data_IF_494634339568
#
_entry.id   IF_494634339568
#
_cell.length_a   1.000
_cell.length_b   1.000
_cell.length_c   1.000
_cell.angle_alpha   90.00
_cell.angle_beta   90.00
_cell.angle_gamma   90.00
#
_symmetry.space_group_name_H-M   'P 1'
#
loop_
_entity.id
_entity.type
_entity.pdbx_description
1 polymer ?
#
# COMPACT_ATOMS: atom_id res chain seq x y z
N UNK A 1 6.65 6.12 11.48
CA UNK A 1 6.00 5.27 10.24
C UNK A 1 6.47 3.89 10.79
N UNK A 2 5.52 2.84 10.10
CA UNK A 2 5.51 1.50 10.35
C UNK A 2 5.48 1.10 8.68
N UNK A 3 6.91 0.20 7.81
CA UNK A 3 7.05 -0.38 6.91
C UNK A 3 6.91 -1.90 6.66
N UNK A 4 5.34 -2.31 5.80
CA UNK A 4 5.18 -3.26 5.59
C UNK A 4 5.84 -3.92 4.39
N UNK A 5 6.34 -5.08 4.27
CA UNK A 5 6.63 -6.00 3.99
C UNK A 5 6.05 -6.83 2.05
N UNK A 6 6.49 -6.60 1.36
CA UNK A 6 6.00 -7.05 0.14
C UNK A 6 5.63 -8.44 0.22
N UNK A 7 5.96 -8.86 0.96
CA UNK A 7 5.06 -10.40 1.33
C UNK A 7 3.47 -10.47 2.18
N UNK A 8 3.40 -9.43 2.64
CA UNK A 8 2.37 -8.71 3.70
C UNK A 8 1.15 -8.89 2.72
N UNK A 9 1.38 -7.97 1.95
CA UNK A 9 -0.16 -7.88 0.89
C UNK A 9 -0.23 -8.71 -0.48
N UNK A 10 0.28 -9.58 -0.59
CA UNK A 10 -0.03 -11.17 -1.05
C UNK A 10 -0.89 -11.68 -0.11
N UNK A 11 -0.22 -11.61 1.15
CA UNK A 11 -1.11 -12.62 2.06
C UNK A 11 -2.08 -12.70 2.44
N UNK A 12 -2.30 -10.96 3.30
CA UNK A 12 -3.94 -10.25 2.37
C UNK A 12 -4.50 -10.64 0.99
N UNK A 13 -4.03 -10.57 0.19
CA UNK A 13 -4.31 -10.70 -1.22
C UNK A 13 -5.37 -12.18 -1.05
N UNK A 14 -4.43 -13.69 -0.89
CA UNK A 14 -4.49 -14.89 -0.96
C UNK A 14 -5.59 -15.59 0.06
N UNK A 15 -6.44 -14.33 1.09
CA UNK A 15 -6.94 -14.67 2.21
C UNK A 15 -5.86 -15.68 3.44
N UNK A 16 -4.57 -15.26 3.16
CA UNK A 16 -4.38 -15.85 4.69
C UNK A 16 -4.92 -15.41 5.86
N UNK A 17 -5.09 -16.65 6.97
CA UNK A 17 -5.58 -16.31 8.09
C UNK A 17 -4.60 -15.27 8.74
N UNK A 18 -5.52 -14.72 9.60
CA UNK A 18 -4.91 -13.10 10.68
C UNK A 18 -4.00 -13.50 11.49
N UNK A 19 -3.83 -14.69 11.96
CA UNK A 19 -2.97 -15.32 12.90
C UNK A 19 -1.43 -15.14 12.19
N UNK A 20 -1.25 -15.73 10.86
CA UNK A 20 -0.27 -15.56 9.79
C UNK A 20 0.00 -14.22 9.92
N UNK A 21 -0.96 -13.59 9.13
CA UNK A 21 -0.46 -12.01 8.98
C UNK A 21 -0.21 -11.40 10.78
N UNK A 22 -0.53 -11.57 11.07
CA UNK A 22 -0.40 -10.68 12.74
C UNK A 22 1.68 -11.01 12.83
N UNK A 23 1.63 -12.11 12.95
CA UNK A 23 2.79 -13.03 13.17
C UNK A 23 3.90 -12.95 12.21
N UNK A 24 3.80 -12.43 10.92
CA UNK A 24 4.80 -11.40 9.78
C UNK A 24 4.48 -9.97 10.38
N UNK A 25 3.47 -9.13 10.69
CA UNK A 25 3.41 -7.74 11.13
C UNK A 25 3.70 -7.14 12.79
N UNK A 26 3.11 -7.78 13.15
CA UNK A 26 3.22 -7.70 14.91
C UNK A 26 4.46 -6.91 15.44
N UNK A 27 5.57 -7.06 15.08
CA UNK A 27 7.22 -6.68 15.69
C UNK A 27 7.63 -5.22 14.89
N UNK A 28 7.06 -5.02 13.98
CA UNK A 28 6.76 -3.75 13.48
C UNK A 28 5.80 -2.39 14.50
N UNK A 29 4.70 -3.22 15.00
CA UNK A 29 3.67 -2.17 15.63
C UNK A 29 2.92 -1.00 15.20
N UNK A 30 2.72 -2.12 13.35
CA UNK A 30 2.18 -1.14 12.83
C UNK A 30 0.86 -0.08 12.91
N UNK A 31 0.21 -0.75 14.25
CA UNK A 31 -1.66 0.06 14.62
C UNK A 31 -0.93 1.10 15.76
N UNK A 32 0.25 1.28 15.97
CA UNK A 32 0.61 2.29 16.72
C UNK A 32 1.94 3.66 16.26
N UNK A 33 1.51 3.22 14.86
CA UNK A 33 2.27 4.22 13.76
C UNK A 33 0.82 5.02 13.04
N UNK A 34 1.34 6.39 12.89
CA UNK A 34 -0.04 7.51 12.29
C UNK A 34 0.77 6.93 10.69
N UNK A 35 1.82 6.76 10.34
CA UNK A 35 2.32 6.80 8.76
C UNK A 35 2.53 5.32 8.42
N UNK A 36 2.01 4.70 7.79
CA UNK A 36 2.22 3.32 7.03
C UNK A 36 2.71 3.24 5.60
N UNK A 37 3.75 2.41 5.13
CA UNK A 37 4.46 2.40 3.77
C UNK A 37 4.48 1.06 3.23
N UNK A 38 3.47 1.02 2.09
CA UNK A 38 3.43 -0.30 1.72
C UNK A 38 3.78 -0.30 0.11
N UNK A 39 4.62 -1.44 0.24
CA UNK A 39 5.29 -1.91 -1.29
C UNK A 39 4.05 -2.39 -2.01
N UNK A 40 3.45 -2.19 -3.27
CA UNK A 40 2.28 -2.96 -3.61
C UNK A 40 2.88 -3.26 -5.33
N UNK A 41 3.36 -4.75 -5.35
CA UNK A 41 3.05 -5.35 -6.53
C UNK A 41 1.78 -5.02 -7.67
N UNK A 42 2.19 -4.34 -8.63
CA UNK A 42 1.12 -4.26 -9.62
C UNK A 42 1.10 -5.57 -10.62
N UNK A 43 0.28 -6.88 -11.02
CA UNK A 43 0.34 -7.70 -11.74
C UNK A 43 0.46 -7.14 -13.42
N UNK A 44 0.21 -5.60 -13.53
CA UNK A 44 -0.45 -5.72 -14.81
C UNK A 44 1.10 -5.68 -15.51
N UNK A 45 0.89 -6.10 -17.14
CA UNK A 45 1.85 -6.23 -18.06
C UNK A 45 3.66 -7.22 -17.03
N UNK A 46 4.17 -6.34 -17.15
CA UNK A 46 5.61 -6.58 -17.14
C UNK A 46 6.06 -6.86 -15.82
N UNK A 47 4.71 -6.91 -14.54
CA UNK A 47 5.04 -6.83 -12.90
C UNK A 47 5.60 -5.60 -12.64
N UNK A 48 4.93 -4.48 -12.06
CA UNK A 48 5.02 -2.60 -12.00
C UNK A 48 5.12 -3.03 -10.00
N UNK A 49 6.24 -2.27 -9.24
CA UNK A 49 6.26 -1.99 -8.21
C UNK A 49 5.52 -0.60 -7.76
N UNK A 50 4.65 -0.31 -7.30
CA UNK A 50 4.14 1.19 -6.56
C UNK A 50 4.05 0.94 -5.18
N UNK A 51 4.39 2.51 -4.54
CA UNK A 51 4.23 2.42 -3.53
C UNK A 51 3.60 3.28 -2.88
N UNK A 52 2.30 2.76 -1.60
CA UNK A 52 1.64 3.58 -1.16
C UNK A 52 2.27 3.84 0.08
N UNK A 53 1.90 4.94 0.40
CA UNK A 53 1.77 5.80 2.26
C UNK A 53 0.68 6.07 2.80
N UNK A 54 0.07 5.73 4.03
CA UNK A 54 -0.77 5.61 4.33
C UNK A 54 -1.08 6.67 5.70
N UNK A 55 -1.50 8.31 5.44
CA UNK A 55 -1.53 8.58 6.83
C UNK A 55 -2.88 8.66 7.45
N UNK A 56 -2.83 7.78 8.92
CA UNK A 56 -3.87 7.87 9.35
C UNK A 56 -4.65 8.92 9.76
N UNK A 57 -3.75 10.03 10.37
CA UNK A 57 -4.52 11.09 11.06
C UNK A 57 -4.95 11.79 10.08
N UNK A 58 -4.93 11.96 9.17
CA UNK A 58 -5.47 12.66 7.93
C UNK A 58 -6.67 11.93 6.90
N UNK A 59 -6.71 10.55 7.07
CA UNK A 59 -7.27 9.72 6.16
C UNK A 59 -6.85 9.73 4.75
N UNK A 60 -5.02 9.99 4.40
CA UNK A 60 -5.17 9.94 3.31
C UNK A 60 -4.17 8.64 2.64
N UNK A 61 -4.67 8.80 1.39
CA UNK A 61 -3.55 7.51 1.03
C UNK A 61 -2.60 8.13 -0.26
N UNK A 62 -1.47 8.47 -0.21
CA UNK A 62 0.03 8.96 -1.30
C UNK A 62 -0.04 7.46 -2.06
N UNK A 63 -0.26 7.42 -3.24
CA UNK A 63 0.20 6.38 -4.43
C UNK A 63 1.38 7.46 -4.70
N UNK A 64 3.10 6.47 -5.38
CA UNK A 64 4.35 6.47 -5.65
C UNK A 64 4.58 5.76 -6.54
N UNK A 65 4.36 6.33 -7.85
CA UNK A 65 4.67 5.29 -9.01
C UNK A 65 5.98 6.27 -9.79
N UNK A 66 6.60 5.26 -10.10
CA UNK A 66 7.92 5.90 -11.01
C UNK A 66 7.50 5.78 -12.31
N UNK A 67 7.31 4.92 -12.81
CA UNK A 67 6.57 4.72 -14.19
C UNK A 67 5.67 5.51 -14.93
N UNK A 68 5.18 6.73 -14.05
CA UNK A 68 4.27 7.88 -14.15
C UNK A 68 2.91 7.28 -14.63
N UNK A 69 2.52 5.62 -14.68
CA UNK A 69 1.63 5.43 -15.24
C UNK A 69 0.11 5.91 -14.60
N UNK A 70 -0.87 6.40 -15.49
CA UNK A 70 -2.24 7.10 -14.92
C UNK A 70 -3.03 5.95 -14.55
N UNK A 71 -3.21 5.24 -15.43
CA UNK A 71 -4.52 4.21 -15.79
C UNK A 71 -4.96 3.10 -14.95
N UNK A 72 -4.09 2.18 -14.22
CA UNK A 72 -4.57 1.42 -13.48
C UNK A 72 -5.74 1.97 -11.92
N UNK A 73 -5.47 2.69 -11.75
CA UNK A 73 -5.32 2.90 -9.95
C UNK A 73 -7.01 3.81 -9.81
N UNK A 74 -7.60 4.54 -11.32
CA UNK A 74 -9.07 5.38 -10.76
C UNK A 74 -9.58 4.60 -10.59
N UNK A 75 -9.55 2.93 -11.05
CA UNK A 75 -11.23 2.16 -11.09
C UNK A 75 -11.57 1.34 -9.41
N UNK A 76 -10.82 1.77 -8.30
CA UNK A 76 -10.79 0.65 -7.55
C UNK A 76 -11.01 1.93 -5.93
N UNK A 77 -11.84 2.93 -6.35
CA UNK A 77 -11.51 4.22 -5.32
C UNK A 77 -13.32 3.87 -4.74
N UNK A 78 -13.45 2.75 -4.14
CA UNK A 78 -14.52 2.76 -3.27
C UNK A 78 -13.85 2.79 -2.02
N UNK A 79 -13.90 3.74 -1.21
CA UNK A 79 -13.20 3.69 0.18
C UNK A 79 -13.36 5.08 0.84
N UNK A 80 -13.84 5.21 2.61
CA UNK A 80 -13.49 6.29 2.93
C UNK A 80 -12.66 6.95 3.31
N UNK A 81 -11.20 7.25 2.97
CA UNK A 81 -10.03 7.56 2.26
C UNK A 81 -9.76 8.32 1.35
N UNK A 82 -9.35 9.96 1.20
CA UNK A 82 -8.71 10.70 0.43
C UNK A 82 -7.74 9.94 -0.19
N UNK A 83 -7.85 9.58 -1.55
CA UNK A 83 -6.66 8.88 -2.20
C UNK A 83 -5.74 10.56 -3.24
N UNK A 84 -5.01 10.75 -2.87
CA UNK A 84 -3.80 11.29 -3.20
C UNK A 84 -2.84 10.61 -3.94
N UNK A 85 -3.05 10.79 -5.82
CA UNK A 85 -1.90 10.26 -6.28
C UNK A 85 -0.63 11.71 -6.53
N UNK A 86 0.66 11.43 -6.47
CA UNK A 86 1.53 12.11 -6.44
C UNK A 86 2.59 11.44 -7.18
N UNK A 87 2.47 12.33 -8.25
CA UNK A 87 3.53 11.67 -9.65
C UNK A 87 4.98 12.63 -9.26
N UNK A 88 6.20 11.66 -9.41
CA UNK A 88 7.36 12.49 -9.58
C UNK A 88 7.58 11.84 -11.18
N UNK A 89 7.94 13.10 -11.93
CA UNK A 89 8.44 13.04 -12.99
C UNK A 89 9.75 13.35 -12.77
N UNK A 90 11.16 12.12 -13.21
CA UNK A 90 12.45 12.96 -13.53
C UNK A 90 12.54 13.77 -14.18
#
# INVERSE_FOLDING_TARGET
CAMLSTHDLPHIRYNAPDDIIWRHTSWIRYWEKDIWVLPIHCPSGIGHWVMCIIQLSTKELYLFDSMGDRTPWQSDSQSEFNFKVSFSSD
#
